data_IF_359619826956
#
_entry.id   IF_359619826956
#
_cell.length_a   1.000
_cell.length_b   1.000
_cell.length_c   1.000
_cell.angle_alpha   90.00
_cell.angle_beta   90.00
_cell.angle_gamma   90.00
#
_symmetry.space_group_name_H-M   'P 1'
#
loop_
_entity.id
_entity.type
_entity.pdbx_description
1 polymer ?
#
# COMPACT_ATOMS: atom_id res chain seq x y z
N UNK A 1 15.44 -5.70 -16.33
CA UNK A 1 15.51 -6.26 -17.83
C UNK A 1 15.73 -5.42 -19.26
N UNK A 2 15.94 -6.02 -20.11
CA UNK A 2 16.51 -5.66 -21.11
C UNK A 2 15.02 -5.09 -22.54
N UNK A 3 15.36 -4.02 -23.17
CA UNK A 3 14.30 -3.74 -24.27
C UNK A 3 14.97 -4.21 -25.60
N UNK A 4 14.73 -5.07 -26.20
CA UNK A 4 15.48 -5.11 -27.68
C UNK A 4 14.13 -4.41 -28.69
N UNK A 5 14.15 -4.43 -30.19
CA UNK A 5 13.04 -4.35 -30.96
C UNK A 5 11.62 -5.84 -31.04
N UNK A 6 12.25 -7.02 -30.38
CA UNK A 6 11.58 -7.98 -30.96
C UNK A 6 11.10 -8.52 -29.66
N UNK A 7 11.80 -8.53 -28.47
CA UNK A 7 11.47 -8.90 -27.11
C UNK A 7 12.09 -7.95 -25.81
N UNK A 8 11.57 -8.15 -24.84
CA UNK A 8 11.64 -7.80 -23.10
C UNK A 8 12.30 -9.22 -23.13
N UNK A 9 13.22 -9.02 -22.17
CA UNK A 9 14.58 -10.28 -21.56
C UNK A 9 14.10 -9.78 -20.06
N UNK A 10 13.53 -10.37 -18.86
CA UNK A 10 13.64 -10.33 -17.50
C UNK A 10 14.85 -10.97 -16.63
N UNK A 11 14.89 -10.28 -16.08
CA UNK A 11 16.23 -11.06 -14.54
C UNK A 11 15.28 -11.38 -13.74
N UNK A 12 15.14 -12.47 -13.19
CA UNK A 12 15.12 -12.24 -11.73
C UNK A 12 15.73 -11.98 -10.76
N UNK A 13 15.48 -11.06 -9.86
CA UNK A 13 15.78 -10.11 -8.97
C UNK A 13 15.49 -10.54 -7.54
N UNK A 14 14.19 -11.18 -7.59
CA UNK A 14 13.87 -11.57 -6.10
C UNK A 14 13.08 -13.26 -6.15
N UNK A 15 12.57 -13.59 -5.05
CA UNK A 15 11.78 -14.84 -5.09
C UNK A 15 11.66 -15.33 -3.58
N UNK A 16 10.24 -15.23 -3.41
CA UNK A 16 10.03 -16.00 -2.17
C UNK A 16 10.72 -17.31 -1.93
N UNK A 17 10.97 -17.24 -0.83
CA UNK A 17 10.91 -18.80 -0.25
C UNK A 17 10.35 -20.11 -1.01
N UNK A 18 8.84 -19.87 -0.57
CA UNK A 18 7.75 -21.05 -0.92
C UNK A 18 7.24 -20.49 -1.69
N UNK A 19 7.26 -21.65 -2.85
CA UNK A 19 6.88 -21.55 -3.98
C UNK A 19 5.13 -22.36 -3.77
N UNK A 20 4.09 -21.55 -4.18
CA UNK A 20 2.76 -21.97 -4.23
C UNK A 20 2.58 -22.97 -5.48
N UNK A 21 1.75 -24.01 -5.50
CA UNK A 21 1.75 -25.20 -6.40
C UNK A 21 0.14 -24.61 -7.31
N UNK A 22 -0.54 -23.96 -6.55
CA UNK A 22 -1.34 -23.93 -7.69
C UNK A 22 -2.40 -21.83 -6.90
N UNK A 23 -2.76 -21.54 -7.89
CA UNK A 23 -3.73 -20.04 -7.06
C UNK A 23 -4.55 -19.76 -6.52
N UNK A 24 -5.24 -20.97 -6.16
CA UNK A 24 -6.47 -20.95 -5.51
C UNK A 24 -6.39 -20.70 -4.21
N UNK A 25 -5.39 -20.63 -3.39
CA UNK A 25 -4.93 -20.38 -2.09
C UNK A 25 -4.76 -18.71 -1.79
N UNK A 26 -4.61 -17.96 -2.96
CA UNK A 26 -4.12 -16.43 -2.64
C UNK A 26 -5.53 -15.94 -2.80
N UNK A 27 -6.21 -15.22 -1.44
CA UNK A 27 -7.15 -14.53 -1.49
C UNK A 27 -6.97 -13.04 -1.33
N UNK A 28 -5.22 -12.74 -0.78
CA UNK A 28 -4.95 -11.42 -0.95
C UNK A 28 -3.60 -11.35 -2.02
N UNK A 29 -4.05 -11.93 -3.16
CA UNK A 29 -2.58 -11.32 -3.98
C UNK A 29 -2.33 -10.04 -3.95
N UNK A 30 -1.82 -9.26 -3.19
CA UNK A 30 -1.46 -8.02 -3.04
C UNK A 30 0.07 -7.66 -3.23
N UNK A 31 0.24 -6.94 -4.05
CA UNK A 31 1.59 -6.03 -4.22
C UNK A 31 1.87 -4.94 -5.10
N UNK A 32 2.95 -4.34 -4.30
CA UNK A 32 3.05 -2.77 -4.85
C UNK A 32 4.64 -2.80 -4.62
N UNK A 33 5.41 -2.21 -6.09
CA UNK A 33 6.70 -2.15 -5.85
C UNK A 33 6.88 -0.43 -6.11
N UNK A 34 7.60 0.41 -5.18
CA UNK A 34 8.04 1.70 -4.89
C UNK A 34 9.79 1.54 -5.17
N UNK A 35 10.12 2.60 -5.37
CA UNK A 35 11.83 3.08 -5.43
C UNK A 35 11.66 3.46 -4.21
N UNK A 36 12.87 3.29 -3.98
CA UNK A 36 13.23 3.50 -2.72
C UNK A 36 14.68 3.73 -2.58
N UNK A 37 15.48 5.46 -2.46
CA UNK A 37 16.69 5.84 -1.88
C UNK A 37 16.51 6.36 -0.58
N UNK A 38 17.61 5.36 -0.40
CA UNK A 38 17.87 5.42 1.65
C UNK A 38 19.38 6.30 1.90
N UNK A 39 19.92 6.95 0.43
CA UNK A 39 20.78 8.31 1.14
C UNK A 39 22.00 7.91 0.58
N UNK A 40 21.95 6.76 0.34
CA UNK A 40 23.69 5.88 -0.42
C UNK A 40 23.29 4.72 -1.87
N UNK A 41 21.69 4.05 -1.23
CA UNK A 41 21.78 3.38 -2.33
C UNK A 41 20.21 3.37 -2.95
N UNK A 42 20.38 2.97 -4.19
CA UNK A 42 19.33 2.43 -4.98
C UNK A 42 17.81 1.68 -4.72
N UNK A 43 17.03 1.67 -4.31
CA UNK A 43 16.43 0.14 -3.55
C UNK A 43 15.00 0.07 -4.11
N UNK A 44 14.68 -0.98 -4.18
CA UNK A 44 13.41 -1.48 -4.83
C UNK A 44 12.56 -1.75 -2.94
N UNK A 45 11.82 -1.17 -2.65
CA UNK A 45 10.23 -1.78 -1.78
C UNK A 45 9.69 -2.33 -2.51
N UNK A 46 9.22 -3.65 -2.61
CA UNK A 46 8.25 -4.94 -2.92
C UNK A 46 6.98 -5.23 -1.49
N UNK A 47 6.21 -4.61 -1.78
CA UNK A 47 4.94 -5.26 -0.90
C UNK A 47 4.30 -6.54 -1.12
N UNK A 48 4.28 -7.43 -0.35
CA UNK A 48 3.89 -9.03 -0.50
C UNK A 48 2.80 -9.15 0.59
N UNK A 49 1.21 -9.42 -0.07
CA UNK A 49 0.09 -9.27 0.62
C UNK A 49 0.17 -10.94 1.35
N UNK A 50 -0.67 -10.86 3.24
CA UNK A 50 -0.77 -11.74 3.64
C UNK A 50 -1.54 -13.11 3.08
N UNK A 51 -0.88 -14.14 3.18
CA UNK A 51 -1.50 -15.59 2.07
C UNK A 51 -2.14 -15.92 3.69
N UNK A 52 -2.40 -15.60 4.41
CA UNK A 52 -3.81 -16.45 5.63
C UNK A 52 -3.31 -17.66 6.04
N UNK A 53 -1.97 -18.39 5.78
CA UNK A 53 -1.88 -19.43 6.09
C UNK A 53 -0.39 -20.01 6.53
N UNK A 54 0.64 -19.04 6.57
CA UNK A 54 2.29 -19.00 5.77
C UNK A 54 3.29 -18.02 7.10
N UNK A 55 3.64 -19.25 7.66
CA UNK A 55 5.31 -18.93 8.41
C UNK A 55 6.14 -18.75 7.36
N UNK A 56 6.24 -17.79 6.65
CA UNK A 56 7.03 -17.25 5.24
C UNK A 56 6.90 -16.02 5.68
N UNK A 57 8.58 -15.48 6.38
CA UNK A 57 8.66 -13.79 6.93
C UNK A 57 8.42 -12.80 5.14
N UNK A 58 8.53 -13.38 4.64
CA UNK A 58 7.97 -12.68 3.38
C UNK A 58 6.59 -12.44 3.07
N UNK A 59 5.12 -13.35 3.55
CA UNK A 59 4.08 -12.69 3.23
C UNK A 59 3.67 -11.63 4.48
N UNK A 60 2.81 -10.84 3.90
CA UNK A 60 2.27 -9.59 4.54
C UNK A 60 3.74 -8.54 5.26
N UNK A 61 4.26 -8.61 4.45
CA UNK A 61 5.43 -7.58 4.81
C UNK A 61 6.17 -6.73 3.25
N UNK A 62 6.80 -5.82 3.59
CA UNK A 62 7.33 -4.94 2.50
C UNK A 62 8.49 -5.39 2.67
N UNK A 63 9.59 -6.48 1.71
CA UNK A 63 10.86 -6.26 1.54
C UNK A 63 11.89 -5.68 0.49
N UNK A 64 12.68 -5.11 1.24
CA UNK A 64 13.72 -3.99 0.57
C UNK A 64 14.93 -5.00 -0.25
N UNK A 65 14.73 -4.71 -1.44
CA UNK A 65 15.35 -5.40 -2.53
C UNK A 65 16.33 -4.38 -3.27
N UNK A 66 17.94 -4.70 -3.10
CA UNK A 66 18.68 -3.99 -4.01
C UNK A 66 19.91 -4.79 -4.78
N UNK A 67 19.39 -4.68 -6.02
CA UNK A 67 19.85 -5.19 -7.50
C UNK A 67 21.18 -5.19 -7.13
N UNK A 68 22.05 -4.30 -7.09
CA UNK A 68 23.54 -3.58 -7.46
C UNK A 68 24.37 -5.13 -6.47
N UNK A 69 23.82 -5.10 -5.11
CA UNK A 69 24.21 -5.89 -4.10
C UNK A 69 23.91 -7.31 -4.35
N UNK A 70 23.12 -7.48 -5.02
CA UNK A 70 22.53 -8.80 -5.05
C UNK A 70 21.70 -8.94 -3.89
N UNK A 71 21.25 -8.25 -3.20
CA UNK A 71 20.88 -8.33 -1.46
C UNK A 71 19.01 -8.17 -1.53
N UNK A 72 18.31 -9.16 -0.22
CA UNK A 72 17.32 -8.45 -0.22
C UNK A 72 17.38 -8.97 1.13
N UNK A 73 16.41 -8.14 2.20
CA UNK A 73 15.56 -8.45 3.57
C UNK A 73 14.17 -8.15 3.90
N UNK A 74 13.73 -8.71 4.73
CA UNK A 74 12.45 -7.92 5.25
C UNK A 74 12.80 -6.66 5.88
N UNK A 75 11.94 -5.81 5.15
CA UNK A 75 12.02 -4.47 5.73
C UNK A 75 11.07 -4.32 6.90
N UNK A 76 9.85 -4.41 6.44
CA UNK A 76 8.75 -4.44 7.83
C UNK A 76 7.41 -5.77 7.49
N UNK A 77 7.38 -6.00 8.45
CA UNK A 77 5.86 -7.23 8.39
C UNK A 77 4.69 -6.80 9.89
N UNK A 78 3.64 -7.49 9.15
CA UNK A 78 2.53 -7.37 10.14
C UNK A 78 1.53 -6.71 9.31
N UNK A 79 1.49 -6.72 7.81
CA UNK A 79 0.73 -5.74 6.71
C UNK A 79 -0.17 -6.74 6.41
N UNK A 80 -1.64 -6.90 5.70
CA UNK A 80 -2.38 -7.72 5.40
C UNK A 80 -2.68 -7.40 3.42
N UNK A 81 -2.68 -6.30 3.45
CA UNK A 81 -2.75 -5.91 1.84
C UNK A 81 -1.96 -4.47 1.51
N UNK A 82 -1.46 -4.35 1.46
CA UNK A 82 -0.55 -3.22 0.84
C UNK A 82 -0.95 -2.91 -0.11
N UNK A 83 -1.76 -2.04 -1.17
CA UNK A 83 -1.35 -1.85 -2.60
C UNK A 83 -0.67 -0.33 -2.97
N UNK A 84 -0.94 0.54 -2.14
CA UNK A 84 0.23 1.65 -2.60
C UNK A 84 0.90 1.69 -1.44
N UNK A 85 1.81 2.79 -2.25
CA UNK A 85 3.54 2.88 -1.19
C UNK A 85 3.66 4.22 -1.76
N UNK A 86 4.12 4.85 -0.87
CA UNK A 86 4.82 6.16 -1.22
C UNK A 86 6.48 6.50 -0.55
N UNK A 87 7.69 6.50 -1.28
CA UNK A 87 8.44 6.83 -0.42
C UNK A 87 9.52 7.86 -1.10
N UNK A 88 9.72 8.39 -0.12
CA UNK A 88 11.00 9.69 -0.68
C UNK A 88 11.98 9.98 0.60
N UNK A 89 13.06 10.55 0.93
CA UNK A 89 14.34 10.49 1.84
C UNK A 89 13.57 10.76 3.30
N UNK A 90 12.24 11.28 3.28
CA UNK A 90 11.63 11.97 4.76
C UNK A 90 10.99 10.44 5.25
N UNK A 91 10.27 10.12 4.21
CA UNK A 91 9.23 8.92 4.77
C UNK A 91 8.72 8.06 3.98
N UNK A 92 8.52 6.65 4.16
CA UNK A 92 8.07 6.08 3.63
C UNK A 92 6.62 5.67 4.14
N UNK A 93 5.60 5.55 3.71
CA UNK A 93 4.05 5.20 3.53
C UNK A 93 3.47 4.57 2.85
N UNK A 94 2.58 3.74 3.82
CA UNK A 94 1.98 2.49 3.17
C UNK A 94 0.41 2.34 3.47
N UNK A 95 -1.07 2.69 2.44
CA UNK A 95 -1.97 2.28 2.56
C UNK A 95 -2.31 0.58 2.30
N UNK A 96 -2.12 0.30 3.58
CA UNK A 96 -3.00 -1.13 4.04
C UNK A 96 -4.59 -1.23 3.85
N UNK A 97 -4.91 -2.62 3.21
CA UNK A 97 -6.74 -2.92 3.56
C UNK A 97 -6.55 -3.79 4.18
N UNK A 98 -7.61 -3.12 5.44
CA UNK A 98 -7.91 -4.02 6.92
C UNK A 98 -9.07 -5.73 5.80
N UNK A 99 -9.21 -6.34 6.62
CA UNK A 99 -9.82 -7.29 6.47
C UNK A 99 -11.25 -6.55 5.94
N UNK A 100 -11.94 -6.53 6.85
CA UNK A 100 -13.62 -5.81 6.51
C UNK A 100 -13.70 -4.64 7.39
N UNK A 101 -13.10 -3.62 6.83
CA UNK A 101 -13.02 -2.34 7.23
C UNK A 101 -11.60 -1.90 7.99
N UNK A 102 -11.07 -0.76 8.49
CA UNK A 102 -9.80 -0.92 9.29
C UNK A 102 -8.92 -0.86 8.04
N UNK A 103 -8.97 -0.15 7.32
CA UNK A 103 -7.83 0.14 5.77
C UNK A 103 -6.98 1.34 6.98
N UNK A 104 -5.52 0.85 6.46
CA UNK A 104 -4.96 1.76 7.43
C UNK A 104 -3.78 2.42 6.85
N UNK A 105 -3.54 4.06 7.31
CA UNK A 105 -2.60 4.61 7.08
C UNK A 105 -1.34 4.32 7.73
N UNK A 106 0.24 3.80 7.16
CA UNK A 106 1.07 3.58 7.92
C UNK A 106 2.43 4.44 7.55
N UNK A 107 2.97 4.67 8.39
CA UNK A 107 5.03 5.19 8.74
C UNK A 107 5.09 3.97 8.98
N UNK A 108 6.25 3.76 7.49
CA UNK A 108 7.01 2.42 7.87
C UNK A 108 8.20 2.93 7.73
N UNK A 109 8.61 1.75 8.90
CA UNK A 109 9.82 2.32 9.53
C UNK A 109 10.65 0.14 9.56
N UNK A 110 11.93 0.40 9.09
CA UNK A 110 12.33 -0.62 9.01
C UNK A 110 12.45 -1.54 10.50
N UNK A 111 12.45 -2.77 10.24
CA UNK A 111 12.12 -3.77 11.59
C UNK A 111 10.42 -3.63 12.35
N UNK A 112 9.74 -2.58 11.64
CA UNK A 112 8.95 -2.83 13.19
C UNK A 112 7.68 -3.73 12.37
N UNK A 113 6.58 -4.15 13.40
CA UNK A 113 5.82 -5.27 12.78
C UNK A 113 4.30 -4.54 13.18
N UNK A 114 3.82 -4.76 12.23
CA UNK A 114 2.03 -3.33 11.70
C UNK A 114 1.41 -4.28 12.27
N UNK A 115 1.58 -5.26 12.86
CA UNK A 115 0.59 -6.43 13.93
C UNK A 115 -0.55 -7.30 13.38
N UNK A 116 -0.51 -7.67 11.73
CA UNK A 116 -1.93 -8.33 11.13
C UNK A 116 -0.66 -9.49 10.95
N UNK A 117 -1.84 -10.46 11.42
CA UNK A 117 -3.11 -11.12 11.84
C UNK A 117 -3.34 -10.82 12.85
N UNK A 118 -2.48 -10.49 14.10
CA UNK A 118 -3.08 -10.76 15.46
C UNK A 118 -4.05 -9.22 16.11
N UNK A 119 -3.47 -8.07 15.58
CA UNK A 119 -4.58 -7.01 15.75
C UNK A 119 -5.08 -6.18 14.28
N UNK A 120 -6.10 -5.73 14.63
CA UNK A 120 -6.59 -5.13 12.99
C UNK A 120 -7.66 -3.85 13.73
N UNK A 121 -7.85 -2.85 13.00
CA UNK A 121 -9.02 -1.95 13.25
C UNK A 121 -10.59 -2.32 12.44
N UNK A 122 -10.40 -3.55 11.25
CA UNK A 122 -10.86 -3.97 10.29
C UNK A 122 -11.69 -5.39 11.11
N UNK A 123 -12.61 -5.75 11.38
CA UNK A 123 -13.73 -7.21 11.02
C UNK A 123 -12.96 -8.18 10.59
N UNK A 124 -13.20 -9.31 10.98
CA UNK A 124 -13.19 -10.60 10.71
C UNK A 124 -14.11 -11.03 9.94
N UNK A 125 -13.45 -11.48 8.69
CA UNK A 125 -15.14 -12.09 7.89
C UNK A 125 -16.10 -13.13 8.53
N UNK A 126 -17.25 -13.04 8.89
CA UNK A 126 -18.40 -14.20 9.17
C UNK A 126 -17.73 -15.46 9.08
N UNK A 127 -17.59 -16.40 10.09
CA UNK A 127 -17.61 -17.60 9.83
C UNK A 127 -19.11 -18.05 9.45
N UNK A 128 -19.33 -19.14 9.20
CA UNK A 128 -20.68 -19.49 8.95
C UNK A 128 -21.34 -19.87 10.49
N UNK A 129 -20.60 -20.03 11.65
CA UNK A 129 -21.07 -20.64 12.83
C UNK A 129 -21.38 -18.86 13.64
N UNK A 130 -20.97 -17.82 13.52
CA UNK A 130 -21.30 -16.80 13.68
C UNK A 130 -20.45 -16.04 15.38
N UNK A 131 -19.05 -17.16 15.97
CA UNK A 131 -18.51 -17.37 16.60
C UNK A 131 -17.20 -16.64 16.17
N UNK A 132 -16.90 -16.09 15.31
CA UNK A 132 -15.84 -15.27 15.00
C UNK A 132 -15.35 -14.38 15.84
N UNK A 133 -14.41 -14.46 16.72
CA UNK A 133 -13.94 -13.35 17.59
C UNK A 133 -13.38 -12.37 17.01
N UNK A 134 -13.82 -10.99 17.35
CA UNK A 134 -13.10 -9.52 16.32
C UNK A 134 -11.44 -9.39 17.03
N UNK A 135 -10.74 -9.12 16.22
CA UNK A 135 -9.30 -8.57 16.49
C UNK A 135 -9.61 -7.83 17.41
N UNK A 136 -8.60 -8.06 18.39
CA UNK A 136 -8.17 -7.01 18.96
C UNK A 136 -7.44 -5.81 18.18
N UNK A 137 -8.27 -4.46 19.34
CA UNK A 137 -7.92 -3.37 18.41
C UNK A 137 -6.59 -2.39 18.92
N UNK A 138 -6.08 -1.40 19.15
CA UNK A 138 -4.86 -0.67 19.78
C UNK A 138 -3.54 -1.48 19.60
N UNK A 139 -2.64 -1.08 18.78
CA UNK A 139 -1.42 -2.19 17.86
C UNK A 139 -0.71 -2.36 19.55
N UNK A 140 -0.43 -0.70 19.92
CA UNK A 140 0.55 -0.63 20.94
C UNK A 140 0.52 -1.43 21.90
N UNK A 141 -0.94 -1.45 22.37
CA UNK A 141 -1.31 -2.60 23.96
C UNK A 141 -0.61 -3.32 23.33
N UNK A 142 -0.66 -4.42 22.03
CA UNK A 142 -0.19 -5.68 22.05
C UNK A 142 1.28 -5.51 21.25
N UNK A 143 1.69 -4.63 21.61
CA UNK A 143 3.48 -4.69 21.20
C UNK A 143 3.52 -4.49 19.73
N UNK A 144 2.53 -3.87 19.00
CA UNK A 144 2.68 -3.46 17.34
C UNK A 144 2.94 -2.15 17.00
N UNK A 145 3.40 -1.68 15.96
CA UNK A 145 3.47 -0.18 15.69
C UNK A 145 1.86 -0.02 15.52
N UNK A 146 1.13 1.14 15.56
CA UNK A 146 0.40 1.93 15.36
C UNK A 146 0.17 2.49 14.38
N UNK A 147 -1.06 2.50 13.10
CA UNK A 147 -0.85 3.19 11.92
C UNK A 147 -0.71 4.29 12.63
N UNK A 148 -0.85 5.98 11.46
CA UNK A 148 -0.80 7.19 11.35
C UNK A 148 -2.58 7.69 11.37
N UNK A 149 -3.58 6.53 10.97
CA UNK A 149 -4.43 6.45 11.32
C UNK A 149 -5.76 5.31 10.18
N UNK A 150 -6.55 4.73 11.17
CA UNK A 150 -7.19 3.71 10.63
C UNK A 150 -8.67 3.88 10.48
N UNK A 151 -9.02 3.89 9.26
CA UNK A 151 -10.54 3.99 8.22
C UNK A 151 -11.25 2.51 9.03
N UNK A 152 -12.39 3.87 9.45
CA UNK A 152 -13.53 2.19 10.07
C UNK A 152 -14.18 1.38 8.78
N UNK A 153 -14.47 2.45 8.07
CA UNK A 153 -14.99 1.79 6.63
C UNK A 153 -14.15 1.18 5.90
N UNK A 154 -14.31 0.16 4.84
CA UNK A 154 -13.64 -0.42 3.95
C UNK A 154 -13.75 0.58 2.70
N UNK A 155 -12.44 1.29 2.71
CA UNK A 155 -12.36 2.37 1.95
C UNK A 155 -11.66 1.19 0.26
N UNK A 156 -11.44 0.41 0.66
CA UNK A 156 -10.26 -0.12 0.07
C UNK A 156 -9.39 0.60 -0.63
N UNK A 157 -7.89 1.08 -0.16
CA UNK A 157 -7.18 1.81 -0.52
C UNK A 157 -6.58 1.23 -1.78
N UNK A 158 -5.72 1.85 -2.46
CA UNK A 158 -5.20 1.43 -3.65
C UNK A 158 -3.79 2.21 -3.46
N UNK A 159 -3.70 3.36 -4.69
CA UNK A 159 -2.74 4.17 -4.62
C UNK A 159 -2.14 5.03 -3.90
N UNK A 160 -1.52 5.49 -3.18
CA UNK A 160 -0.72 6.79 -2.26
C UNK A 160 0.21 7.84 -3.20
N UNK A 161 -0.24 8.65 -3.65
CA UNK A 161 0.73 9.49 -4.33
C UNK A 161 0.99 10.97 -3.63
N UNK A 162 2.13 11.37 -3.39
CA UNK A 162 2.19 12.99 -3.06
C UNK A 162 2.05 13.62 -4.37
N UNK A 163 0.90 15.18 -4.18
CA UNK A 163 0.66 15.61 -4.98
C UNK A 163 2.06 17.00 -5.39
N UNK A 164 2.65 16.81 -6.41
CA UNK A 164 3.39 17.41 -7.10
C UNK A 164 2.92 19.53 -6.71
N UNK A 165 3.82 20.19 -6.45
CA UNK A 165 3.22 21.57 -5.95
C UNK A 165 2.73 22.37 -7.03
N UNK A 166 3.44 21.55 -8.80
CA UNK A 166 2.49 22.23 -10.05
C UNK A 166 1.26 22.08 -10.27
N UNK A 167 0.93 20.84 -9.17
CA UNK A 167 -0.21 20.13 -9.63
C UNK A 167 -1.81 21.73 -9.35
N UNK A 168 -1.64 22.02 -8.10
CA UNK A 168 -2.26 22.98 -7.04
C UNK A 168 -1.80 23.94 -6.27
N UNK A 169 -1.14 25.04 -6.00
CA UNK A 169 -0.94 26.26 -5.24
C UNK A 169 -1.65 25.80 -4.16
N UNK A 170 -2.92 25.55 -3.88
CA UNK A 170 -4.08 24.97 -2.20
C UNK A 170 -3.94 23.68 -2.04
N UNK A 171 -2.90 22.46 -2.64
CA UNK A 171 -3.05 21.07 -2.32
C UNK A 171 -1.48 20.81 -2.38
N UNK A 172 -0.86 21.98 -1.56
CA UNK A 172 0.84 22.01 -1.41
C UNK A 172 0.73 20.90 -0.37
N UNK A 173 1.88 19.48 -0.32
CA UNK A 173 2.04 18.99 0.25
C UNK A 173 1.16 17.79 1.13
N UNK A 174 0.23 17.96 0.20
CA UNK A 174 -0.92 16.84 -0.02
C UNK A 174 -0.49 15.68 -0.43
N UNK A 175 -1.62 14.58 -0.09
CA UNK A 175 -1.58 13.45 -0.67
C UNK A 175 -2.74 12.84 -1.23
N UNK A 176 -2.61 12.25 -2.43
CA UNK A 176 -4.40 11.35 -2.51
C UNK A 176 -4.07 10.28 -2.56
N UNK A 177 -4.95 9.72 -2.01
CA UNK A 177 -5.22 7.84 -2.17
C UNK A 177 -6.72 7.58 -2.95
N UNK A 178 -6.49 6.69 -3.94
CA UNK A 178 -7.24 6.01 -4.56
C UNK A 178 -7.94 4.80 -3.51
N UNK A 179 -9.45 4.78 -4.16
CA UNK A 179 -9.94 3.78 -3.52
C UNK A 179 -10.80 3.24 -4.31
N UNK A 180 -10.77 1.59 -3.95
CA UNK A 180 -11.65 1.20 -5.08
C UNK A 180 -13.06 0.71 -4.28
N UNK A 181 -13.53 0.09 -3.06
CA UNK A 181 -14.87 0.05 -2.50
C UNK A 181 -15.27 1.77 -2.38
N UNK A 182 -14.69 2.32 -1.96
CA UNK A 182 -14.94 3.94 -1.52
C UNK A 182 -15.58 4.47 -3.03
N UNK A 183 -14.80 3.95 -4.07
CA UNK A 183 -15.20 4.66 -5.56
C UNK A 183 -14.72 6.67 -5.18
N UNK A 184 -14.19 7.09 -4.71
CA UNK A 184 -13.46 8.22 -4.19
C UNK A 184 -11.81 8.31 -4.63
N UNK A 185 -11.84 9.47 -4.72
CA UNK A 185 -10.28 9.65 -3.75
C UNK A 185 -10.50 10.80 -2.54
N UNK A 186 -9.27 10.19 -1.60
CA UNK A 186 -8.60 11.16 -0.44
C UNK A 186 -7.95 11.89 -0.60
N UNK A 187 -7.81 13.10 -0.54
CA UNK A 187 -6.94 14.20 -0.29
C UNK A 187 -6.61 13.85 0.65
N UNK A 188 -5.40 13.95 1.49
CA UNK A 188 -5.16 13.75 2.75
C UNK A 188 -3.92 15.02 2.89
N UNK A 189 -3.66 15.03 4.20
CA UNK A 189 -2.30 15.82 4.63
C UNK A 189 -1.98 15.63 6.17
N UNK A 190 -0.41 15.37 5.86
CA UNK A 190 0.28 14.78 7.47
C UNK A 190 0.54 16.09 8.13
N UNK A 191 1.00 15.64 9.50
CA UNK A 191 1.87 16.40 10.05
C UNK A 191 3.22 16.37 9.65
N UNK A 192 4.18 17.58 10.01
CA UNK A 192 5.34 17.50 9.43
C UNK A 192 6.33 15.88 9.93
N UNK A 193 6.23 15.65 10.86
CA UNK A 193 6.74 14.52 11.50
C UNK A 193 6.45 13.01 10.53
N UNK A 194 4.81 13.03 10.11
CA UNK A 194 4.22 12.00 9.44
C UNK A 194 3.57 11.58 10.77
N UNK A 195 3.41 11.65 12.15
CA UNK A 195 2.83 11.08 12.80
C UNK A 195 1.31 11.20 12.87
N UNK A 196 1.01 11.93 12.41
CA UNK A 196 -0.87 12.44 12.77
C UNK A 196 -1.47 12.76 11.14
N UNK A 197 -2.80 11.76 10.90
CA UNK A 197 -3.09 12.50 9.40
C UNK A 197 -4.12 13.97 10.29
N UNK A 198 -3.48 15.06 9.64
CA UNK A 198 -4.74 16.38 9.93
C UNK A 198 -5.45 16.52 9.43
N UNK A 199 -6.41 16.02 8.29
CA UNK A 199 -7.33 16.19 7.72
C UNK A 199 -7.12 14.77 6.17
N UNK A 200 -8.62 14.52 5.88
CA UNK A 200 -8.70 13.95 4.89
C UNK A 200 -10.44 14.41 4.42
N UNK A 201 -10.46 14.37 2.59
CA UNK A 201 -11.11 15.22 2.32
C UNK A 201 -11.54 14.24 0.91
N UNK A 202 -13.03 13.86 1.05
CA UNK A 202 -13.55 12.87 0.11
C UNK A 202 -13.64 13.45 -1.56
N UNK A 203 -13.31 12.81 -2.34
CA UNK A 203 -13.52 13.84 -3.70
C UNK A 203 -13.92 12.42 -4.87
N UNK A 204 -15.32 12.84 -4.52
CA UNK A 204 -16.37 11.69 -5.29
C UNK A 204 -15.70 11.55 -7.17
N UNK A 205 -15.56 10.28 -7.13
CA UNK A 205 -15.00 9.80 -8.50
C UNK A 205 -16.66 9.12 -8.94
N UNK A 206 -17.27 8.40 -8.57
CA UNK A 206 -18.30 7.08 -8.82
C UNK A 206 -18.02 5.87 -9.24
N UNK A 207 -16.52 5.98 -9.37
CA UNK A 207 -16.12 4.36 -9.52
C UNK A 207 -14.53 4.26 -8.94
N UNK A 208 -14.09 2.79 -9.37
CA UNK A 208 -13.06 2.42 -8.38
C UNK A 208 -12.06 2.67 -9.19
N UNK A 209 -10.77 3.45 -8.37
CA UNK A 209 -9.67 3.65 -8.73
C UNK A 209 -8.50 2.95 -8.22
N UNK A 210 -8.38 2.53 -9.42
CA UNK A 210 -7.11 1.31 -9.21
C UNK A 210 -5.72 1.69 -8.80
N UNK A 211 -5.24 3.24 -9.71
CA UNK A 211 -4.12 3.68 -9.78
C UNK A 211 -3.89 5.04 -9.80
N UNK A 212 -3.17 5.69 -9.41
CA UNK A 212 -3.19 7.46 -9.86
C UNK A 212 -1.50 7.77 -10.57
N UNK A 213 -1.59 8.44 -11.51
CA UNK A 213 -0.55 9.13 -11.79
C UNK A 213 -0.08 10.20 -12.26
N UNK A 214 0.72 11.49 -11.91
CA UNK A 214 0.57 12.62 -12.19
C UNK A 214 1.20 12.69 -13.60
N UNK A 215 0.96 13.58 -14.87
CA UNK A 215 1.51 13.94 -15.74
C UNK A 215 1.97 15.30 -15.77
N UNK A 216 2.79 15.74 -15.66
CA UNK A 216 3.73 16.38 -15.37
C UNK A 216 3.53 17.68 -17.12
N UNK A 217 3.28 16.82 -18.30
CA UNK A 217 3.38 18.30 -19.47
C UNK A 217 1.68 18.71 -19.32
N UNK A 218 0.78 17.87 -18.72
CA UNK A 218 -0.58 18.44 -19.05
C UNK A 218 -1.15 18.85 -17.64
N UNK A 219 0.06 18.97 -16.54
CA UNK A 219 -0.32 19.08 -15.11
C UNK A 219 -2.03 18.50 -14.56
N UNK A 220 -2.43 17.22 -15.02
CA UNK A 220 -3.12 16.40 -14.58
C UNK A 220 -2.93 14.89 -13.78
N UNK A 221 -3.97 14.65 -13.11
CA UNK A 221 -3.77 13.62 -12.76
C UNK A 221 -4.58 12.24 -12.99
N UNK A 222 -3.58 11.43 -13.84
CA UNK A 222 -4.25 10.33 -14.89
C UNK A 222 -4.72 8.98 -13.70
N UNK A 223 -5.77 8.61 -14.03
CA UNK A 223 -7.00 7.51 -12.81
C UNK A 223 -7.16 6.45 -14.17
N UNK A 224 -6.62 5.10 -13.02
CA UNK A 224 -6.97 3.57 -14.41
C UNK A 224 -8.24 3.32 -13.04
N UNK A 225 -9.24 3.04 -13.87
CA UNK A 225 -10.69 2.99 -13.34
C UNK A 225 -11.25 2.01 -14.10
N UNK A 226 -11.23 0.53 -12.92
CA UNK A 226 -11.31 -0.57 -13.14
C UNK A 226 -13.12 -1.02 -13.53
N UNK A 227 -14.11 -0.47 -13.29
CA UNK A 227 -14.98 -0.55 -13.41
C UNK A 227 -15.68 -0.68 -14.89
N UNK A 228 -15.42 0.78 -15.80
CA UNK A 228 -15.65 0.71 -16.88
C UNK A 228 -14.60 0.17 -18.01
N UNK A 229 -13.08 0.08 -16.88
CA UNK A 229 -12.04 -0.39 -18.24
C UNK A 229 -10.71 1.13 -17.96
N UNK A 230 -11.28 2.16 -18.03
CA UNK A 230 -11.15 3.25 -18.68
C UNK A 230 -10.40 4.25 -18.10
N UNK A 231 -9.61 5.13 -18.70
CA UNK A 231 -8.50 6.39 -18.19
C UNK A 231 -9.29 7.65 -17.82
N UNK A 232 -9.18 7.73 -16.38
CA UNK A 232 -10.06 9.53 -16.31
C UNK A 232 -9.05 10.17 -16.08
N UNK A 233 -9.14 11.68 -16.44
CA UNK A 233 -8.30 12.93 -16.05
C UNK A 233 -8.50 14.13 -14.99
N UNK A 234 -8.05 14.31 -14.34
CA UNK A 234 -8.18 15.72 -13.13
C UNK A 234 -7.09 16.47 -13.55
N UNK A 235 -7.92 17.40 -14.11
CA UNK A 235 -7.22 18.95 -14.08
C UNK A 235 -7.45 19.80 -13.41
#
# INVERSE_FOLDING_TARGET
GNISEDYIEFKLIFSTKKKFNTCLYFKNNFGRIEHYNDGMNDNILLSIGHSGKDNDDSFGSIVLINEEKNYSETFAKGLRGVLGMYADEKVILAVDNGPKGGDEINKIEKGNHYGFPFVSYGEKYKNPDYSTPTYPENHDKNGFTEPIHAFIYAHGTAEIMKLPNDFSKFWQDNFIISTLNGRHLLRVKFSEDYKKLLYNEKIYIGERVRDIKYHKNSKSLILALTSTGSIGLIQ
#
